data_IF_547771995319
#
_entry.id   IF_547771995319
#
_cell.length_a   1.000
_cell.length_b   1.000
_cell.length_c   1.000
_cell.angle_alpha   90.00
_cell.angle_beta   90.00
_cell.angle_gamma   90.00
#
_symmetry.space_group_name_H-M   'P 1'
#
loop_
_entity.id
_entity.type
_entity.pdbx_description
1 polymer ?
#
# COMPACT_ATOMS: atom_id res chain seq x y z
N UNK A 1 -5.56 37.23 96.51
CA UNK A 1 -5.57 35.77 96.73
C UNK A 1 -5.24 35.60 94.98
N UNK A 2 -4.40 34.51 94.55
CA UNK A 2 -3.52 34.02 93.78
C UNK A 2 -4.53 32.75 93.08
N UNK A 3 -5.07 32.58 91.87
CA UNK A 3 -5.79 31.62 91.26
C UNK A 3 -5.85 31.72 89.88
N UNK A 4 -5.67 31.41 88.44
CA UNK A 4 -4.58 29.60 88.49
C UNK A 4 -4.92 29.98 86.94
N UNK A 5 -3.85 29.88 86.52
CA UNK A 5 -3.38 30.06 84.85
C UNK A 5 -3.28 28.85 84.41
N UNK A 6 -3.96 27.73 84.93
CA UNK A 6 -3.28 26.05 84.22
C UNK A 6 -4.45 25.52 83.83
N UNK A 7 -5.70 25.94 83.28
CA UNK A 7 -6.47 25.35 82.52
C UNK A 7 -6.70 25.42 80.81
N UNK A 8 -6.57 26.65 81.07
CA UNK A 8 -5.89 26.81 79.10
C UNK A 8 -5.24 26.39 78.29
N UNK A 9 -4.24 26.14 78.59
CA UNK A 9 -3.15 25.22 77.70
C UNK A 9 -3.22 24.22 77.42
N UNK A 10 -3.89 23.23 78.23
CA UNK A 10 -4.78 21.92 78.10
C UNK A 10 -5.63 21.86 76.81
N UNK A 11 -6.51 23.00 77.09
CA UNK A 11 -7.53 22.80 75.71
C UNK A 11 -7.16 23.23 74.33
N UNK A 12 -6.12 24.07 74.44
CA UNK A 12 -5.76 24.36 72.90
C UNK A 12 -4.74 22.85 72.41
N UNK A 13 -3.92 22.39 73.44
CA UNK A 13 -3.38 21.16 72.76
C UNK A 13 -4.20 20.24 72.22
N UNK A 14 -5.73 19.84 73.05
CA UNK A 14 -6.39 19.17 72.38
C UNK A 14 -7.05 19.70 70.93
N UNK A 15 -7.68 20.77 71.13
CA UNK A 15 -8.03 21.09 69.94
C UNK A 15 -7.37 21.26 68.75
N UNK A 16 -6.02 21.81 68.72
CA UNK A 16 -4.65 21.42 67.79
C UNK A 16 -4.81 20.15 67.44
N UNK A 17 -4.26 18.92 67.87
CA UNK A 17 -4.31 17.27 67.94
C UNK A 17 -6.01 17.39 66.93
N UNK A 18 -6.64 17.75 67.06
CA UNK A 18 -8.17 17.36 66.48
C UNK A 18 -8.21 18.13 65.21
N UNK A 19 -7.73 19.42 64.94
CA UNK A 19 -7.58 19.96 63.82
C UNK A 19 -7.11 19.34 62.95
N UNK A 20 -5.53 18.87 62.95
CA UNK A 20 -4.22 17.63 62.70
C UNK A 20 -4.86 16.61 62.04
N UNK A 21 -5.72 15.78 62.64
CA UNK A 21 -5.82 14.88 62.35
C UNK A 21 -6.70 14.60 61.23
N UNK A 22 -7.72 15.41 61.20
CA UNK A 22 -8.68 15.78 60.54
C UNK A 22 -8.49 16.01 58.36
N UNK A 23 -7.37 16.68 58.63
CA UNK A 23 -6.68 17.36 57.48
C UNK A 23 -5.69 15.97 56.72
N UNK A 24 -5.55 15.06 57.21
CA UNK A 24 -4.42 13.97 56.47
C UNK A 24 -5.15 12.97 55.84
N UNK A 25 -6.31 12.47 55.61
CA UNK A 25 -7.32 11.53 54.70
C UNK A 25 -8.33 12.57 54.16
N UNK A 26 -7.77 12.78 52.94
CA UNK A 26 -8.20 12.92 51.44
C UNK A 26 -7.76 13.36 50.13
N UNK A 27 -6.38 12.51 50.14
CA UNK A 27 -6.05 12.54 48.33
C UNK A 27 -7.36 12.70 47.51
N UNK A 28 -7.90 13.77 47.24
CA UNK A 28 -9.18 13.24 46.37
C UNK A 28 -8.82 12.13 45.25
N UNK A 29 -9.08 11.21 45.07
CA UNK A 29 -8.32 10.51 43.51
C UNK A 29 -9.22 11.68 42.68
N UNK A 30 -8.37 12.15 41.44
CA UNK A 30 -8.64 12.40 40.22
C UNK A 30 -10.40 12.08 39.90
N UNK A 31 -11.10 12.52 39.94
CA UNK A 31 -12.53 12.60 39.36
C UNK A 31 -12.48 12.11 37.66
N UNK A 32 -12.26 10.97 37.00
CA UNK A 32 -12.35 10.47 36.06
C UNK A 32 -13.18 10.46 35.39
N UNK A 33 -13.58 11.66 34.57
CA UNK A 33 -15.02 11.79 33.99
C UNK A 33 -16.00 9.95 33.47
N UNK A 34 -17.02 10.33 34.09
CA UNK A 34 -17.66 9.15 33.80
C UNK A 34 -17.61 8.75 31.83
N UNK A 35 -17.24 7.62 31.79
CA UNK A 35 -17.47 7.45 30.61
C UNK A 35 -19.41 6.74 29.61
N UNK A 36 -20.32 7.35 30.91
CA UNK A 36 -21.22 6.93 30.68
C UNK A 36 -22.08 7.55 29.60
N UNK A 37 -21.17 8.51 28.75
CA UNK A 37 -22.22 9.69 27.72
C UNK A 37 -20.75 9.48 26.42
N UNK A 38 -20.31 8.09 26.42
CA UNK A 38 -19.46 8.19 25.12
C UNK A 38 -20.44 7.55 23.97
N UNK A 39 -20.67 8.25 22.85
CA UNK A 39 -21.38 8.23 22.06
C UNK A 39 -20.28 7.47 20.76
N UNK A 40 -20.11 6.09 20.62
CA UNK A 40 -19.30 5.78 19.39
C UNK A 40 -19.21 6.52 18.57
N UNK A 41 -17.92 6.98 18.31
CA UNK A 41 -17.07 7.65 17.12
C UNK A 41 -17.68 7.66 15.50
N UNK A 42 -18.15 5.83 15.61
CA UNK A 42 -18.73 5.46 14.66
C UNK A 42 -20.30 4.57 14.60
N UNK A 43 -20.92 4.45 13.80
CA UNK A 43 -22.14 4.09 14.22
C UNK A 43 -22.42 2.51 13.93
N UNK A 44 -23.14 1.50 14.36
CA UNK A 44 -23.43 0.49 14.18
C UNK A 44 -23.13 -0.35 13.23
N UNK A 45 -24.44 0.87 11.84
CA UNK A 45 -24.14 0.57 10.59
C UNK A 45 -23.06 0.40 9.52
N UNK A 46 -22.30 1.54 9.99
CA UNK A 46 -20.82 1.99 9.37
C UNK A 46 -20.05 0.82 10.00
N UNK A 47 -19.99 0.29 11.35
CA UNK A 47 -19.25 -1.14 11.40
C UNK A 47 -19.49 -2.11 10.28
N UNK A 48 -21.06 -2.59 10.76
CA UNK A 48 -21.66 -3.87 9.53
C UNK A 48 -21.11 -3.32 8.45
N UNK A 49 -21.07 -2.25 7.84
CA UNK A 49 -20.58 -1.91 6.71
C UNK A 49 -19.36 -2.63 6.11
N UNK A 50 -18.42 -1.98 6.98
CA UNK A 50 -16.80 -2.10 6.94
C UNK A 50 -16.54 -3.87 7.32
N UNK A 51 -17.58 -4.82 8.12
CA UNK A 51 -16.94 -6.05 8.28
C UNK A 51 -17.63 -6.85 6.74
N UNK A 52 -19.07 -6.24 6.61
CA UNK A 52 -19.22 -6.96 5.21
C UNK A 52 -18.18 -6.87 3.83
N UNK A 53 -17.62 -5.61 4.19
CA UNK A 53 -16.60 -4.83 2.88
C UNK A 53 -14.95 -5.78 3.46
N UNK A 54 -14.59 -6.38 4.51
CA UNK A 54 -13.83 -7.09 4.59
C UNK A 54 -13.80 -8.30 4.27
N UNK A 55 -14.86 -8.99 4.68
CA UNK A 55 -15.58 -10.70 4.09
C UNK A 55 -15.50 -10.50 2.53
N UNK A 56 -15.78 -9.33 1.73
CA UNK A 56 -16.04 -9.73 0.32
C UNK A 56 -14.28 -8.89 0.24
N UNK A 57 -13.84 -8.44 0.10
CA UNK A 57 -12.28 -8.46 0.05
C UNK A 57 -11.40 -9.19 -0.03
N UNK A 58 -11.86 -9.89 1.10
CA UNK A 58 -10.94 -11.61 1.86
C UNK A 58 -11.08 -12.81 0.67
N UNK A 59 -12.95 -12.33 0.47
CA UNK A 59 -13.41 -13.74 -0.48
C UNK A 59 -12.51 -13.29 -2.20
N UNK A 60 -12.62 -12.30 -2.45
CA UNK A 60 -11.96 -11.68 -3.97
C UNK A 60 -10.41 -12.30 -3.79
N UNK A 61 -9.74 -11.81 -2.99
CA UNK A 61 -8.56 -12.39 -2.46
C UNK A 61 -8.16 -13.86 -2.17
N UNK A 62 -8.95 -14.17 -2.04
CA UNK A 62 -8.96 -16.05 -1.96
C UNK A 62 -8.90 -16.43 -3.66
N UNK A 63 -10.00 -15.99 -4.55
CA UNK A 63 -10.68 -16.54 -5.89
C UNK A 63 -9.44 -15.82 -6.65
N UNK A 64 -8.92 -15.02 -6.08
CA UNK A 64 -7.21 -14.35 -7.26
C UNK A 64 -6.34 -15.46 -6.57
N UNK A 65 -6.10 -15.75 -5.65
CA UNK A 65 -5.21 -16.78 -5.41
C UNK A 65 -5.24 -18.06 -6.13
N UNK A 66 -6.17 -18.56 -5.95
CA UNK A 66 -7.08 -19.43 -7.38
C UNK A 66 -6.98 -19.77 -8.45
N UNK A 67 -7.00 -19.04 -9.03
CA UNK A 67 -6.73 -18.37 -10.24
C UNK A 67 -5.50 -17.87 -11.06
N UNK A 68 -4.60 -17.25 -10.24
CA UNK A 68 -3.57 -17.41 -9.95
C UNK A 68 -2.76 -18.64 -10.42
N UNK A 69 -2.90 -19.55 -9.15
CA UNK A 69 -2.23 -20.59 -9.60
C UNK A 69 -2.87 -21.97 -10.89
N UNK A 70 -4.37 -21.63 -10.82
CA UNK A 70 -4.71 -21.94 -12.30
C UNK A 70 -3.48 -21.66 -13.47
N UNK A 71 -3.51 -20.48 -13.96
CA UNK A 71 -3.05 -19.82 -14.88
C UNK A 71 -1.31 -20.66 -14.84
N UNK A 72 -0.44 -20.41 -13.54
CA UNK A 72 0.76 -21.18 -13.49
C UNK A 72 0.98 -22.52 -14.10
N UNK A 73 -0.17 -23.33 -13.35
CA UNK A 73 -0.36 -24.49 -14.02
C UNK A 73 -0.65 -24.43 -15.85
N UNK A 74 -1.59 -23.67 -15.98
CA UNK A 74 -1.92 -23.62 -17.66
C UNK A 74 -0.93 -23.19 -18.13
N UNK A 75 0.41 -22.18 -17.42
CA UNK A 75 1.72 -21.98 -18.32
C UNK A 75 2.48 -22.84 -18.41
N UNK A 76 2.74 -23.64 -17.32
CA UNK A 76 3.32 -24.56 -17.19
C UNK A 76 3.06 -25.69 -18.35
N UNK A 77 1.68 -26.06 -18.29
CA UNK A 77 1.41 -27.05 -19.57
C UNK A 77 1.58 -26.54 -20.88
N UNK A 78 1.69 -25.91 -21.05
CA UNK A 78 2.23 -24.62 -22.68
C UNK A 78 3.64 -24.83 -22.87
N UNK A 79 4.61 -24.56 -21.83
CA UNK A 79 5.79 -25.18 -21.57
C UNK A 79 6.19 -25.72 -21.93
N UNK A 80 5.72 -27.16 -21.29
CA UNK A 80 5.95 -28.55 -21.59
C UNK A 80 5.70 -28.63 -23.26
N UNK A 81 4.38 -28.29 -23.50
CA UNK A 81 3.77 -28.97 -24.92
C UNK A 81 4.86 -28.42 -25.88
N UNK A 82 5.31 -26.87 -25.86
CA UNK A 82 6.07 -26.21 -26.23
C UNK A 82 7.12 -26.88 -26.51
N UNK A 83 7.85 -27.98 -25.41
CA UNK A 83 9.50 -28.58 -25.32
C UNK A 83 9.27 -29.57 -25.94
N UNK A 84 8.02 -30.16 -25.67
CA UNK A 84 7.96 -31.65 -26.86
C UNK A 84 7.88 -31.50 -28.17
N UNK A 85 7.04 -30.09 -28.78
CA UNK A 85 6.83 -29.91 -30.22
C UNK A 85 8.65 -29.82 -30.69
N UNK A 86 9.40 -29.29 -30.01
CA UNK A 86 10.82 -28.15 -30.23
C UNK A 86 11.34 -30.03 -30.40
N UNK A 87 11.51 -30.64 -29.18
CA UNK A 87 12.30 -32.29 -29.66
C UNK A 87 11.95 -32.85 -30.84
N UNK A 88 10.19 -33.09 -30.93
CA UNK A 88 10.27 -33.32 -32.51
C UNK A 88 10.63 -32.83 -33.62
N UNK A 89 10.36 -31.74 -33.59
CA UNK A 89 11.25 -30.72 -34.77
C UNK A 89 12.88 -31.02 -35.12
N UNK A 90 13.20 -31.01 -33.42
CA UNK A 90 14.55 -31.44 -33.66
C UNK A 90 14.76 -33.12 -34.27
N UNK A 91 13.94 -34.21 -33.91
CA UNK A 91 13.92 -35.72 -34.34
C UNK A 91 14.10 -35.34 -36.11
N UNK A 92 12.75 -34.67 -36.38
CA UNK A 92 12.43 -34.71 -37.90
C UNK A 92 13.38 -33.89 -38.69
N UNK A 93 14.64 -32.99 -37.76
CA UNK A 93 15.54 -32.70 -38.96
C UNK A 93 16.91 -33.76 -39.09
N UNK A 94 16.74 -34.06 -37.72
CA UNK A 94 18.10 -35.04 -38.17
C UNK A 94 17.84 -36.40 -38.78
N UNK A 95 16.46 -36.80 -38.91
CA UNK A 95 15.80 -37.72 -39.78
C UNK A 95 15.95 -37.22 -41.37
N UNK A 96 15.53 -36.07 -41.33
CA UNK A 96 16.00 -35.69 -43.02
C UNK A 96 17.20 -35.19 -43.30
N UNK A 97 18.55 -35.23 -41.85
CA UNK A 97 19.76 -34.95 -42.36
C UNK A 97 20.25 -36.61 -42.60
N UNK A 98 19.83 -37.35 -41.83
CA UNK A 98 20.67 -38.63 -41.94
C UNK A 98 20.05 -39.38 -43.08
N UNK A 99 18.60 -39.28 -44.18
CA UNK A 99 18.56 -39.67 -45.40
C UNK A 99 19.05 -38.81 -46.46
N UNK A 100 19.48 -37.52 -46.18
CA UNK A 100 20.78 -37.51 -47.37
C UNK A 100 22.42 -37.96 -47.12
N UNK A 101 22.37 -38.73 -45.90
CA UNK A 101 23.57 -39.50 -45.87
C UNK A 101 23.96 -41.08 -46.06
N UNK A 102 22.87 -41.88 -45.86
CA UNK A 102 22.22 -43.13 -46.05
C UNK A 102 21.47 -43.10 -47.31
N UNK A 103 22.36 -43.59 -48.26
CA UNK A 103 21.25 -45.14 -49.47
C UNK A 103 22.43 -46.50 -48.80
N UNK A 104 21.48 -47.13 -47.82
CA UNK A 104 21.30 -48.55 -47.48
C UNK A 104 20.75 -48.58 -46.01
N UNK A 105 19.73 -49.68 -45.90
CA UNK A 105 19.30 -50.68 -45.21
C UNK A 105 19.35 -50.53 -43.98
N UNK A 106 17.70 -50.18 -43.49
CA UNK A 106 17.10 -50.92 -42.49
C UNK A 106 17.60 -51.17 -41.06
N UNK A 107 16.61 -50.16 -40.01
CA UNK A 107 15.93 -51.25 -39.33
C UNK A 107 14.83 -50.51 -38.22
N UNK A 108 13.37 -50.93 -38.10
CA UNK A 108 12.50 -50.10 -37.75
C UNK A 108 12.84 -50.51 -36.44
N UNK A 109 13.02 -49.37 -35.58
CA UNK A 109 12.61 -49.29 -33.79
C UNK A 109 11.19 -48.76 -33.37
N UNK A 110 10.31 -48.72 -33.61
CA UNK A 110 9.43 -47.95 -33.02
C UNK A 110 8.89 -47.56 -31.58
N UNK A 111 9.46 -46.91 -31.27
CA UNK A 111 9.33 -46.32 -29.93
C UNK A 111 7.98 -46.02 -29.42
N UNK A 112 6.58 -46.87 -29.27
CA UNK A 112 5.34 -46.09 -28.43
C UNK A 112 5.76 -45.17 -27.51
N UNK A 113 4.93 -44.58 -27.80
CA UNK A 113 5.07 -43.50 -27.03
C UNK A 113 3.42 -43.45 -26.20
N UNK A 114 3.03 -43.66 -24.85
CA UNK A 114 1.76 -43.84 -24.47
C UNK A 114 1.20 -42.56 -24.51
N UNK A 115 -0.30 -42.31 -25.00
CA UNK A 115 -1.15 -41.15 -24.50
C UNK A 115 -1.91 -40.99 -23.51
N UNK A 116 -1.13 -39.99 -22.52
CA UNK A 116 -1.88 -39.60 -21.31
C UNK A 116 -3.34 -38.77 -21.94
N UNK A 117 -4.34 -39.93 -21.86
CA UNK A 117 -5.75 -39.21 -22.35
C UNK A 117 -5.80 -38.07 -21.22
N UNK A 118 -6.44 -36.87 -21.73
CA UNK A 118 -7.23 -35.83 -20.84
C UNK A 118 -8.64 -36.66 -20.42
N UNK A 119 -9.29 -36.82 -18.97
CA UNK A 119 -10.34 -36.72 -18.23
C UNK A 119 -10.99 -35.42 -17.93
N UNK A 120 -11.50 -34.93 -19.06
CA UNK A 120 -12.61 -34.15 -18.66
C UNK A 120 -13.99 -34.70 -18.71
N UNK A 121 -14.77 -34.70 -17.75
CA UNK A 121 -16.16 -34.71 -17.61
C UNK A 121 -16.06 -34.94 -16.05
N UNK A 122 -16.64 -33.80 -15.02
CA UNK A 122 -17.66 -34.01 -13.90
C UNK A 122 -18.44 -32.99 -14.10
N UNK A 123 -19.52 -32.98 -14.46
CA UNK A 123 -20.78 -31.90 -13.99
C UNK A 123 -21.29 -31.50 -12.89
N UNK A 124 -21.48 -30.60 -12.06
CA UNK A 124 -22.26 -30.09 -10.58
C UNK A 124 -23.33 -31.12 -10.79
N UNK A 125 -22.82 -31.00 -9.20
CA UNK A 125 -24.01 -32.04 -8.71
C UNK A 125 -24.52 -31.36 -7.31
N UNK A 126 -25.57 -30.55 -7.38
CA UNK A 126 -26.41 -29.98 -6.47
C UNK A 126 -27.24 -31.03 -5.75
N UNK A 127 -26.90 -31.16 -4.59
CA UNK A 127 -28.00 -31.67 -3.36
C UNK A 127 -27.92 -31.12 -2.07
N UNK A 128 -28.77 -30.32 -1.85
CA UNK A 128 -29.27 -29.90 -0.33
C UNK A 128 -29.31 -30.64 1.06
N UNK A 129 -28.60 -30.34 1.94
CA UNK A 129 -28.41 -31.18 3.47
C UNK A 129 -29.52 -30.16 4.31
N UNK A 130 -30.59 -30.09 5.02
CA UNK A 130 -31.49 -29.41 5.63
C UNK A 130 -31.76 -30.37 7.27
N UNK A 131 -31.40 -29.42 8.09
CA UNK A 131 -31.87 -29.31 9.42
C UNK A 131 -32.57 -31.28 9.98
N UNK A 132 -32.16 -31.63 10.90
CA UNK A 132 -32.79 -31.86 12.57
C UNK A 132 -31.71 -32.25 13.50
N UNK A 133 -31.72 -31.15 14.83
CA UNK A 133 -31.36 -31.89 16.10
C UNK A 133 -31.74 -32.87 16.92
N UNK A 134 -31.37 -33.41 17.76
CA UNK A 134 -31.18 -32.63 19.22
C UNK A 134 -30.18 -33.61 20.21
N UNK A 135 -30.23 -33.52 21.24
CA UNK A 135 -28.70 -33.51 22.14
C UNK A 135 -27.97 -34.31 23.20
N UNK A 136 -27.01 -34.50 23.63
CA UNK A 136 -26.26 -34.66 24.55
C UNK A 136 -26.57 -36.24 25.39
N UNK A 137 -25.41 -36.65 26.90
CA UNK A 137 -24.67 -35.55 27.13
C UNK A 137 -22.83 -36.76 27.05
N UNK A 138 -22.19 -35.85 27.78
CA UNK A 138 -21.01 -35.48 28.94
C UNK A 138 -20.43 -37.19 28.91
N UNK A 139 -19.67 -37.20 28.78
CA UNK A 139 -18.01 -37.61 29.62
C UNK A 139 -16.51 -37.13 29.37
N UNK A 140 -16.25 -36.40 30.19
CA UNK A 140 -14.80 -36.22 30.71
C UNK A 140 -14.07 -36.86 30.77
N UNK A 141 -12.64 -37.61 30.55
CA UNK A 141 -11.90 -36.53 31.05
C UNK A 141 -10.42 -36.28 30.15
N UNK A 142 -9.11 -35.70 30.68
CA UNK A 142 -7.76 -35.84 30.83
C UNK A 142 -6.47 -35.94 29.26
N UNK A 143 -6.52 -34.81 28.94
CA UNK A 143 -5.54 -34.39 28.99
C UNK A 143 -4.09 -35.29 28.39
N UNK A 144 -3.37 -34.21 27.79
CA UNK A 144 -1.85 -34.38 27.05
C UNK A 144 -1.87 -32.85 26.33
N UNK A 145 -0.70 -32.00 27.10
CA UNK A 145 -0.49 -30.87 26.95
C UNK A 145 0.69 -31.47 25.72
N UNK A 146 0.61 -30.49 24.50
CA UNK A 146 1.36 -29.63 24.20
C UNK A 146 1.39 -28.82 23.60
N UNK A 147 2.57 -28.35 24.51
CA UNK A 147 3.41 -26.84 23.83
C UNK A 147 3.49 -26.30 22.62
N UNK A 148 2.87 -25.81 22.04
CA UNK A 148 3.60 -24.80 20.66
C UNK A 148 3.00 -23.50 21.28
N UNK A 149 4.37 -22.49 21.48
CA UNK A 149 4.39 -21.21 22.02
C UNK A 149 4.30 -20.73 20.45
N UNK A 150 3.02 -20.19 20.78
CA UNK A 150 3.00 -19.49 19.32
C UNK A 150 3.72 -17.82 19.56
N UNK A 151 4.51 -17.56 19.08
CA UNK A 151 4.59 -15.86 19.94
C UNK A 151 4.11 -15.30 18.53
N UNK A 152 3.02 -14.76 19.06
CA UNK A 152 2.70 -13.59 18.46
C UNK A 152 3.21 -12.34 18.19
N UNK A 153 3.82 -12.24 17.08
CA UNK A 153 4.54 -10.85 16.79
C UNK A 153 2.99 -10.03 16.37
N UNK A 154 2.44 -9.33 17.60
CA UNK A 154 2.14 -8.05 17.62
C UNK A 154 3.51 -7.15 17.86
N UNK A 155 3.75 -6.41 16.43
CA UNK A 155 4.62 -5.28 17.16
C UNK A 155 3.67 -4.56 15.70
N UNK A 156 3.36 -3.63 15.78
CA UNK A 156 3.45 -1.98 15.96
C UNK A 156 4.32 -1.54 15.01
N UNK A 157 3.18 -0.20 14.26
CA UNK A 157 3.68 0.92 13.95
C UNK A 157 4.78 1.38 13.77
N UNK A 158 5.97 0.81 13.38
CA UNK A 158 7.54 1.50 13.18
C UNK A 158 7.99 1.78 11.80
N UNK A 159 7.27 2.15 11.08
CA UNK A 159 8.81 2.29 9.90
C UNK A 159 9.43 3.90 9.90
N UNK A 160 9.63 4.54 10.85
CA UNK A 160 10.16 5.51 10.75
C UNK A 160 11.82 5.30 10.49
N UNK A 161 11.95 5.12 9.03
CA UNK A 161 13.30 4.99 8.94
C UNK A 161 13.64 6.42 7.95
N UNK A 162 15.20 6.92 8.19
CA UNK A 162 15.26 8.03 7.60
C UNK A 162 14.86 8.55 6.35
N UNK A 163 13.29 9.31 6.71
CA UNK A 163 12.82 10.42 5.36
C UNK A 163 13.76 11.28 4.94
N UNK A 164 13.41 12.17 3.94
CA UNK A 164 13.96 13.47 3.66
C UNK A 164 14.18 14.38 4.70
N UNK A 165 15.54 14.25 5.60
CA UNK A 165 15.49 14.95 6.32
C UNK A 165 16.58 15.95 6.59
N UNK A 166 15.51 17.45 6.25
CA UNK A 166 16.74 18.54 5.78
C UNK A 166 17.01 18.55 7.60
N UNK A 167 18.14 18.18 7.71
CA UNK A 167 18.88 18.47 9.13
C UNK A 167 19.62 19.51 9.55
N UNK A 168 19.10 20.67 10.45
CA UNK A 168 19.41 22.22 10.16
C UNK A 168 21.00 22.17 10.09
N UNK A 169 21.50 22.54 9.07
CA UNK A 169 23.16 23.04 8.83
C UNK A 169 22.81 24.33 9.60
N UNK A 170 24.00 24.42 10.49
CA UNK A 170 23.73 25.76 11.40
C UNK A 170 24.07 26.94 10.28
N UNK A 171 23.61 27.58 9.70
CA UNK A 171 23.60 29.30 9.19
C UNK A 171 23.03 29.82 10.28
N UNK A 172 23.92 30.93 10.26
CA UNK A 172 23.81 32.16 11.42
C UNK A 172 22.15 32.71 11.05
N UNK A 173 20.99 32.65 12.11
CA UNK A 173 19.82 33.44 12.03
C UNK A 173 19.83 34.29 10.99
N UNK A 174 18.46 33.90 9.56
CA UNK A 174 18.69 35.06 9.42
C UNK A 174 17.58 36.29 9.84
N UNK A 175 17.74 37.59 9.58
CA UNK A 175 16.58 38.05 10.19
C UNK A 175 15.23 37.65 9.73
N UNK A 176 13.98 37.54 10.56
CA UNK A 176 12.75 37.83 10.40
C UNK A 176 12.25 37.91 8.88
N UNK A 177 11.62 37.47 7.83
CA UNK A 177 11.21 37.59 6.33
C UNK A 177 10.48 38.80 6.56
N UNK A 178 10.17 39.79 5.74
CA UNK A 178 9.29 40.66 6.06
C UNK A 178 8.14 40.07 5.62
N UNK A 179 7.00 40.69 6.46
CA UNK A 179 5.58 40.30 5.96
C UNK A 179 5.15 39.74 4.90
N UNK A 180 4.89 38.42 4.43
CA UNK A 180 3.94 38.22 3.26
C UNK A 180 2.62 39.39 3.09
N UNK A 181 2.66 39.50 2.52
CA UNK A 181 0.67 40.25 2.30
C UNK A 181 0.62 38.97 1.49
N UNK A 182 -0.74 38.71 2.34
CA UNK A 182 -1.27 37.46 2.15
C UNK A 182 -2.32 37.52 0.75
N UNK A 183 -2.37 38.93 -0.04
CA UNK A 183 -2.74 39.79 -1.03
C UNK A 183 -2.08 39.50 -2.02
N UNK A 184 -0.95 38.81 -2.52
CA UNK A 184 -0.27 38.17 -3.30
C UNK A 184 -0.09 36.73 -3.58
N UNK A 185 -0.61 35.52 -2.91
CA UNK A 185 -0.66 34.53 -2.64
C UNK A 185 -1.40 34.12 -4.06
N UNK A 186 -2.63 34.59 -4.31
CA UNK A 186 -3.23 33.96 -5.46
C UNK A 186 -3.66 34.23 -6.68
N UNK A 187 -2.57 34.54 -7.45
CA UNK A 187 -3.12 34.54 -8.80
C UNK A 187 -2.06 34.00 -9.40
N UNK A 188 -1.60 32.81 -8.47
CA UNK A 188 -0.58 31.89 -9.93
C UNK A 188 -1.22 30.70 -10.00
N UNK A 189 -2.10 30.15 -11.63
CA UNK A 189 -1.91 29.24 -11.73
C UNK A 189 -1.27 28.27 -12.55
N UNK A 190 -1.49 26.92 -11.99
CA UNK A 190 -0.61 25.69 -12.61
C UNK A 190 -0.70 25.98 -14.33
N UNK A 191 0.36 25.87 -14.97
CA UNK A 191 1.08 25.39 -16.40
C UNK A 191 0.96 24.08 -16.68
N UNK A 192 0.02 23.47 -17.44
CA UNK A 192 -0.38 22.25 -17.68
C UNK A 192 1.05 22.11 -19.54
N UNK A 193 2.36 21.48 -19.53
CA UNK A 193 2.75 21.07 -20.90
C UNK A 193 2.35 19.37 -21.34
N UNK A 194 1.64 19.45 -22.01
CA UNK A 194 1.74 18.08 -22.57
C UNK A 194 3.13 17.47 -23.28
N UNK A 195 3.71 16.44 -22.54
CA UNK A 195 4.86 15.88 -23.79
C UNK A 195 4.23 15.26 -24.39
N UNK A 196 3.26 14.41 -24.16
CA UNK A 196 2.52 13.12 -24.83
C UNK A 196 1.31 12.37 -24.51
N UNK A 197 0.49 11.86 -25.19
CA UNK A 197 -0.90 11.38 -25.33
C UNK A 197 -1.13 10.83 -23.29
N UNK A 198 -0.20 10.12 -23.07
CA UNK A 198 -0.16 9.91 -21.66
C UNK A 198 1.02 10.49 -20.40
N UNK A 199 1.16 11.72 -20.98
CA UNK A 199 2.48 12.58 -19.98
C UNK A 199 2.13 13.23 -20.29
N UNK A 200 2.21 14.38 -18.78
CA UNK A 200 2.34 16.10 -19.35
C UNK A 200 2.65 16.22 -17.57
N UNK A 201 3.49 17.29 -17.60
CA UNK A 201 4.28 17.92 -16.72
C UNK A 201 3.35 19.47 -16.04
N UNK A 202 3.30 19.18 -14.97
CA UNK A 202 2.45 20.23 -14.03
C UNK A 202 3.26 21.30 -13.06
N UNK A 203 3.57 22.63 -13.75
CA UNK A 203 4.44 23.48 -13.11
C UNK A 203 3.34 24.12 -12.10
N UNK A 204 4.06 24.04 -10.46
CA UNK A 204 3.88 24.46 -10.14
C UNK A 204 4.71 25.75 -9.21
N UNK A 205 4.49 26.50 -8.55
CA UNK A 205 5.47 28.03 -8.10
C UNK A 205 6.24 27.76 -7.64
N UNK A 206 6.97 26.20 -6.94
CA UNK A 206 7.49 25.38 -6.01
C UNK A 206 7.54 24.06 -6.05
N UNK A 207 7.08 23.39 -7.18
CA UNK A 207 6.67 22.35 -7.19
C UNK A 207 6.57 22.28 -9.06
N UNK A 208 6.97 20.35 -9.23
CA UNK A 208 7.06 20.12 -10.06
C UNK A 208 6.54 18.51 -10.57
N UNK A 209 4.98 18.43 -11.16
CA UNK A 209 4.31 16.89 -11.26
C UNK A 209 4.53 16.45 -12.40
N UNK A 210 5.59 15.50 -12.69
CA UNK A 210 5.71 14.62 -13.72
C UNK A 210 4.41 13.60 -13.64
N UNK A 211 3.29 13.74 -14.81
CA UNK A 211 1.95 13.01 -14.47
C UNK A 211 2.04 12.09 -15.67
N UNK A 212 2.21 10.42 -15.44
CA UNK A 212 1.77 9.50 -16.30
C UNK A 212 0.69 8.58 -16.48
N UNK A 213 -0.12 8.15 -17.10
CA UNK A 213 -1.25 7.99 -17.45
C UNK A 213 -1.26 6.16 -17.44
N UNK A 214 -1.64 5.32 -17.47
CA UNK A 214 -1.77 4.05 -17.13
C UNK A 214 -2.49 3.25 -17.86
N UNK A 215 -2.74 1.96 -18.60
CA UNK A 215 -3.38 1.54 -19.23
C UNK A 215 -4.49 0.53 -17.70
N UNK A 216 -5.82 0.25 -17.74
CA UNK A 216 -6.03 -0.58 -16.71
C UNK A 216 -5.23 -2.25 -16.99
N UNK A 217 -5.52 -2.15 -15.92
CA UNK A 217 -4.62 -3.76 -15.44
C UNK A 217 -3.80 -4.02 -15.58
N UNK A 218 -2.81 -2.63 -15.79
CA UNK A 218 -1.00 -2.49 -15.92
C UNK A 218 -1.03 -1.97 -15.11
N UNK A 219 0.83 -1.86 -14.13
CA UNK A 219 1.20 -0.92 -14.01
C UNK A 219 2.58 -0.72 -14.23
N UNK A 220 3.03 -1.10 -15.61
CA UNK A 220 4.50 -1.07 -16.51
C UNK A 220 4.84 0.79 -16.28
N UNK A 221 5.53 1.07 -15.56
CA UNK A 221 6.05 2.04 -15.46
C UNK A 221 7.45 2.29 -16.82
N UNK A 222 6.95 3.03 -18.16
CA UNK A 222 7.63 2.88 -19.10
C UNK A 222 7.37 4.55 -19.56
N UNK A 223 7.97 5.26 -18.75
CA UNK A 223 8.16 7.18 -19.57
C UNK A 223 8.71 6.97 -20.92
N UNK A 224 8.41 8.30 -21.94
CA UNK A 224 8.78 7.96 -22.98
C UNK A 224 10.43 9.20 -23.11
N UNK A 225 11.00 8.78 -23.85
CA UNK A 225 12.52 9.40 -23.72
C UNK A 225 12.66 10.56 -23.55
N UNK A 226 11.64 12.10 -23.74
CA UNK A 226 11.56 13.22 -23.28
C UNK A 226 11.23 12.89 -21.79
N UNK A 227 10.22 12.40 -21.51
CA UNK A 227 10.28 12.11 -19.45
C UNK A 227 11.39 12.06 -19.24
N UNK A 228 11.95 10.62 -19.73
CA UNK A 228 13.13 9.96 -19.03
C UNK A 228 14.32 11.42 -19.23
N UNK A 229 14.60 11.98 -19.85
CA UNK A 229 15.67 13.35 -20.04
C UNK A 229 15.23 14.80 -18.96
N UNK A 230 14.31 14.46 -18.48
CA UNK A 230 13.52 15.26 -17.88
C UNK A 230 14.04 14.86 -16.47
N UNK A 231 13.82 13.59 -16.37
CA UNK A 231 14.06 12.89 -14.63
C UNK A 231 15.21 12.84 -14.19
N UNK A 232 16.01 12.30 -15.59
CA UNK A 232 17.73 12.73 -15.39
C UNK A 232 18.29 13.56 -14.78
N UNK A 233 17.95 14.75 -15.86
CA UNK A 233 18.47 16.41 -15.47
C UNK A 233 17.88 16.71 -13.69
N UNK A 234 16.52 16.24 -13.13
CA UNK A 234 16.27 16.77 -11.69
C UNK A 234 17.00 15.37 -10.72
N UNK A 235 17.37 14.33 -11.18
CA UNK A 235 17.97 13.80 -10.35
C UNK A 235 19.47 13.45 -10.00
N UNK A 236 19.95 14.26 -11.16
CA UNK A 236 21.32 14.55 -10.57
C UNK A 236 21.51 15.92 -9.79
N UNK A 237 20.36 16.44 -9.63
CA UNK A 237 20.42 17.51 -8.23
C UNK A 237 20.18 16.82 -6.80
N UNK A 238 19.49 15.51 -6.98
CA UNK A 238 18.79 15.15 -5.52
C UNK A 238 18.12 15.36 -5.04
N UNK A 239 16.89 16.41 -5.23
CA UNK A 239 16.04 16.57 -4.39
C UNK A 239 15.00 15.29 -4.14
N UNK A 240 14.50 15.81 -2.83
CA UNK A 240 12.84 14.66 -2.36
C UNK A 240 12.30 14.73 -3.88
N UNK A 241 12.14 13.43 -3.86
CA UNK A 241 10.87 13.28 -4.51
C UNK A 241 9.61 12.26 -4.38
N UNK A 242 8.35 12.61 -4.49
CA UNK A 242 7.18 12.37 -3.26
C UNK A 242 6.61 11.29 -4.94
N UNK A 243 6.46 10.18 -4.90
CA UNK A 243 5.87 9.28 -5.90
C UNK A 243 4.30 8.78 -5.43
N UNK A 244 3.24 9.23 -6.29
CA UNK A 244 2.29 8.99 -5.95
C UNK A 244 1.05 7.92 -6.60
N UNK A 245 0.67 7.08 -6.29
CA UNK A 245 -0.04 6.04 -6.97
C UNK A 245 -1.62 6.02 -7.49
N UNK A 246 -1.94 6.49 -8.21
CA UNK A 246 -3.64 6.34 -8.52
C UNK A 246 -4.16 5.43 -9.20
N UNK A 247 -5.75 5.20 -8.73
CA UNK A 247 -6.34 4.37 -9.65
C UNK A 247 -7.65 5.65 -10.16
N UNK A 248 -8.68 4.54 -10.77
CA UNK A 248 -10.12 5.44 -11.29
C UNK A 248 -10.98 4.40 -10.63
N UNK A 249 -10.74 4.10 -9.30
CA UNK A 249 -11.95 3.28 -8.19
C UNK A 249 -12.30 4.36 -8.16
N UNK A 250 -13.84 3.94 -7.55
CA UNK A 250 -14.72 5.15 -6.89
C UNK A 250 -15.01 4.67 -5.59
N UNK A 251 -14.81 3.23 -5.24
CA UNK A 251 -15.10 2.80 -3.76
C UNK A 251 -13.66 1.64 -3.20
N UNK A 252 -13.38 2.04 -2.21
CA UNK A 252 -12.08 1.74 -1.28
C UNK A 252 -12.32 -0.02 -1.58
N UNK A 253 -11.44 -0.47 -2.03
CA UNK A 253 -11.37 -2.27 -2.78
C UNK A 253 -9.64 -2.10 -2.30
N UNK A 254 -9.65 -3.44 -1.68
CA UNK A 254 -8.37 -3.93 -1.51
C UNK A 254 -7.31 -4.15 -2.89
N UNK A 255 -8.34 -4.47 -3.94
CA UNK A 255 -7.76 -4.31 -5.31
C UNK A 255 -7.10 -3.23 -5.97
N UNK A 256 -7.96 -2.19 -5.28
CA UNK A 256 -7.60 -0.34 -5.76
C UNK A 256 -6.22 -0.23 -5.09
N UNK A 257 -6.70 -0.58 -4.01
CA UNK A 257 -5.12 -0.27 -3.05
C UNK A 257 -3.54 -0.82 -3.38
N UNK A 258 -3.94 -2.14 -3.56
CA UNK A 258 -3.01 -2.99 -4.15
C UNK A 258 -2.41 -2.28 -5.85
N UNK A 259 -3.38 -1.98 -6.76
CA UNK A 259 -2.94 -1.50 -7.45
C UNK A 259 -2.28 -0.08 -7.71
N UNK A 260 -2.63 0.66 -6.71
CA UNK A 260 -2.29 2.19 -6.39
C UNK A 260 -0.79 1.46 -6.19
N UNK A 261 -0.69 0.70 -5.19
CA UNK A 261 0.75 0.65 -4.37
C UNK A 261 1.50 -0.39 -5.42
N UNK A 262 1.17 -1.24 -6.45
CA UNK A 262 1.95 -1.38 -7.65
C UNK A 262 2.55 -0.28 -8.73
N UNK A 263 1.61 0.57 -9.17
CA UNK A 263 2.05 1.60 -10.08
C UNK A 263 2.82 2.79 -9.41
N UNK A 264 2.90 2.83 -8.02
CA UNK A 264 4.22 3.70 -7.35
C UNK A 264 5.57 3.03 -7.47
N UNK A 265 5.41 1.87 -6.51
CA UNK A 265 6.33 0.85 -6.79
C UNK A 265 7.09 1.19 -8.07
N UNK A 266 7.04 0.72 -9.12
CA UNK A 266 6.94 0.22 -10.39
C UNK A 266 7.81 1.86 -10.84
N UNK A 267 7.24 2.39 -10.24
CA UNK A 267 8.01 4.28 -10.61
C UNK A 267 9.04 4.18 -9.66
N UNK A 268 8.94 3.62 -8.36
CA UNK A 268 10.56 3.87 -7.47
C UNK A 268 11.35 3.40 -8.48
N UNK A 269 11.14 1.68 -8.38
CA UNK A 269 12.00 1.00 -9.30
C UNK A 269 12.48 1.27 -10.17
N UNK A 270 11.73 2.24 -11.46
CA UNK A 270 12.35 2.50 -12.27
C UNK A 270 13.37 3.36 -12.11
N UNK A 271 12.82 4.50 -11.22
CA UNK A 271 13.71 5.94 -10.99
C UNK A 271 15.29 5.06 -10.05
N UNK A 272 15.13 4.28 -9.49
CA UNK A 272 16.07 3.74 -8.59
C UNK A 272 16.98 2.68 -9.49
N UNK A 273 16.61 2.23 -10.51
CA UNK A 273 17.62 1.98 -11.95
C UNK A 273 17.86 2.96 -12.57
N UNK A 274 17.34 3.37 -12.70
CA UNK A 274 18.00 5.13 -13.17
C UNK A 274 19.37 5.74 -12.29
N UNK A 275 19.28 4.91 -11.40
CA UNK A 275 20.84 5.63 -10.40
C UNK A 275 20.17 6.33 -9.29
N UNK A 276 19.01 6.26 -9.08
CA UNK A 276 18.17 7.54 -7.70
C UNK A 276 18.71 6.98 -6.45
N UNK A 277 18.77 7.84 -5.34
CA UNK A 277 18.90 6.97 -4.21
C UNK A 277 17.58 6.61 -3.42
N UNK A 278 17.58 5.57 -3.50
CA UNK A 278 16.30 5.26 -2.94
C UNK A 278 15.77 5.76 -1.79
N UNK A 279 16.67 6.64 -0.77
CA UNK A 279 16.31 7.29 0.55
C UNK A 279 15.61 8.63 -0.03
N UNK A 280 15.67 9.06 -1.41
CA UNK A 280 15.37 10.50 -1.59
C UNK A 280 14.01 10.38 -2.69
N UNK A 281 13.17 8.93 -2.38
CA UNK A 281 11.72 8.77 -2.83
C UNK A 281 10.77 8.49 -1.90
N UNK A 282 10.04 9.17 -1.41
CA UNK A 282 8.93 8.87 -0.88
C UNK A 282 7.59 8.18 -1.48
N UNK A 283 6.79 7.22 -0.99
CA UNK A 283 5.87 6.57 -1.92
C UNK A 283 4.37 6.99 -1.14
N UNK A 284 3.58 7.03 -2.01
CA UNK A 284 2.29 7.45 -1.34
C UNK A 284 0.89 7.10 -2.09
N UNK A 285 0.44 5.86 -1.53
CA UNK A 285 -0.78 5.25 -2.00
C UNK A 285 -2.11 6.16 -2.09
N UNK A 286 -2.30 6.27 -2.82
CA UNK A 286 -4.08 6.63 -3.11
C UNK A 286 -4.78 6.05 -4.11
N UNK A 287 -5.57 5.06 -3.80
CA UNK A 287 -6.18 4.20 -4.29
C UNK A 287 -7.82 4.67 -4.40
N UNK A 288 -7.99 6.03 -3.69
CA UNK A 288 -9.49 6.26 -4.08
C UNK A 288 -9.62 8.23 -4.19
N UNK A 289 -10.26 8.78 -4.97
CA UNK A 289 -9.97 10.16 -4.75
C UNK A 289 -9.50 10.88 -5.70
N UNK A 290 -8.74 12.38 -5.16
CA UNK A 290 -8.13 13.20 -6.13
C UNK A 290 -8.28 12.80 -7.44
N UNK A 291 -9.49 12.55 -8.28
CA UNK A 291 -9.96 12.46 -9.26
C UNK A 291 -9.28 13.75 -10.53
N UNK A 292 -8.03 13.74 -11.83
CA UNK A 292 -8.35 14.33 -12.23
C UNK A 292 -9.10 15.17 -13.52
N UNK A 293 -10.20 14.08 -13.81
CA UNK A 293 -11.14 13.98 -14.52
C UNK A 293 -12.10 13.05 -14.39
N UNK A 294 -12.78 13.36 -15.13
CA UNK A 294 -14.59 12.53 -14.86
C UNK A 294 -14.46 10.96 -14.90
N UNK A 295 -14.83 10.50 -13.70
CA UNK A 295 -14.93 9.12 -13.84
C UNK A 295 -16.42 8.66 -14.64
N UNK A 296 -16.81 9.16 -14.91
CA UNK A 296 -18.41 8.51 -15.40
C UNK A 296 -17.54 8.54 -17.06
N UNK A 297 -16.82 9.14 -18.16
CA UNK A 297 -16.41 8.54 -18.88
C UNK A 297 -15.00 8.06 -19.39
N UNK A 298 -14.63 7.37 -20.28
CA UNK A 298 -13.61 6.44 -20.63
C UNK A 298 -12.25 6.93 -20.78
N UNK A 299 -12.32 8.57 -20.86
CA UNK A 299 -11.29 9.23 -21.36
C UNK A 299 -10.94 9.56 -19.77
N UNK A 300 -11.71 10.09 -19.36
CA UNK A 300 -11.67 11.16 -17.44
C UNK A 300 -10.85 9.23 -16.41
N UNK A 301 -11.37 8.52 -17.03
CA UNK A 301 -10.63 7.04 -15.89
C UNK A 301 -9.43 7.03 -16.48
N UNK A 302 -9.00 6.85 -17.80
CA UNK A 302 -7.70 6.91 -18.30
C UNK A 302 -7.09 8.11 -18.00
N UNK A 303 -7.29 9.42 -17.47
CA UNK A 303 -6.40 10.33 -17.07
C UNK A 303 -6.28 9.94 -15.26
N UNK A 304 -7.15 9.66 -14.69
CA UNK A 304 -7.35 8.77 -13.18
C UNK A 304 -6.17 7.80 -12.63
N UNK A 305 -6.58 6.90 -14.19
CA UNK A 305 -4.85 5.95 -13.18
C UNK A 305 -4.27 6.22 -13.98
N UNK A 306 -2.83 7.13 -12.77
CA UNK A 306 -2.05 7.15 -13.16
C UNK A 306 -1.18 7.72 -12.39
N UNK A 307 0.12 7.36 -12.20
CA UNK A 307 1.78 7.46 -11.59
C UNK A 307 2.16 9.41 -11.29
N UNK A 308 1.81 9.78 -9.99
CA UNK A 308 2.77 11.36 -10.37
C UNK A 308 4.02 11.23 -9.45
N UNK A 309 5.10 11.93 -9.97
CA UNK A 309 6.40 12.01 -9.24
C UNK A 309 6.02 13.56 -9.41
N UNK A 310 6.00 14.04 -7.64
CA UNK A 310 5.52 15.36 -7.31
C UNK A 310 7.88 16.09 -7.12
N UNK A 311 8.15 16.74 -8.19
CA UNK A 311 8.96 17.64 -7.66
C UNK A 311 9.02 18.39 -6.53
N UNK A 312 9.71 18.77 -5.40
CA UNK A 312 9.75 19.81 -4.37
C UNK A 312 11.04 20.72 -4.40
N UNK A 313 10.81 21.72 -5.26
CA UNK A 313 12.33 22.50 -5.91
C UNK A 313 12.06 23.86 -5.44
N UNK A 314 12.78 24.26 -4.79
CA UNK A 314 12.44 25.72 -4.34
C UNK A 314 13.07 26.86 -5.49
N UNK A 315 13.59 26.98 -6.69
CA UNK A 315 13.78 27.53 -7.81
C UNK A 315 13.63 26.60 -8.99
N UNK A 316 12.55 26.08 -9.32
CA UNK A 316 12.22 25.10 -10.74
C UNK A 316 12.43 25.95 -12.06
N UNK A 317 12.43 27.31 -12.28
CA UNK A 317 12.67 27.91 -13.39
C UNK A 317 13.90 27.75 -13.24
N UNK A 318 15.12 27.92 -12.48
CA UNK A 318 16.93 27.37 -12.64
C UNK A 318 16.96 26.28 -13.54
N UNK A 319 15.74 24.97 -13.27
CA UNK A 319 16.12 24.13 -13.87
C UNK A 319 15.59 23.86 -15.23
N UNK A 320 13.83 24.48 -15.14
CA UNK A 320 13.64 24.67 -16.47
C UNK A 320 13.04 25.82 -17.47
N UNK A 321 14.11 26.77 -16.94
CA UNK A 321 13.49 28.56 -18.02
C UNK A 321 12.48 28.49 -18.79
N UNK A 322 12.87 27.17 -20.14
CA UNK A 322 12.32 26.89 -21.11
C UNK A 322 10.47 26.87 -21.18
N UNK A 323 9.87 26.48 -19.29
CA UNK A 323 9.07 26.40 -19.37
C UNK A 323 8.08 27.58 -18.20
N UNK A 324 8.86 28.32 -17.35
CA UNK A 324 8.70 29.49 -16.67
C UNK A 324 8.88 31.08 -16.90
N UNK A 325 9.13 30.70 -18.58
CA UNK A 325 9.05 32.40 -19.26
C UNK A 325 7.95 32.77 -19.17
#
# INVERSE_FOLDING_TARGET
MTIGTRGRTRLQGFVIIIACAATLACVQKPAVPSGANRVPINSDEMISQYHERVKSDQREKQERSLLVRQIETLTQQVQELSAALTLMQLQQHELARGKSRAGNKITAAAVTINPLSPEWNSPLSSAPVSSNGTPSPAASDQSLSRTETVQREEERSTSVGPGCSIGPSAARSPSPPPPIDKAQSDSWKPRVIALSEREQVELHRHSVIFRVSQRTGRSAFRPSKQLQSHLKLIMSRGPCLHVRGYTDGDTDRWIEHETAKQRAQKARAYLIAQGYDPNHIEITVIPIGEHVADNATKQGRAKNRRVEIEVTEHDPAAVWPQWYG
#
